data_IF_933622508543
#
_entry.id   IF_933622508543
#
_cell.length_a   1.000
_cell.length_b   1.000
_cell.length_c   1.000
_cell.angle_alpha   90.00
_cell.angle_beta   90.00
_cell.angle_gamma   90.00
#
_symmetry.space_group_name_H-M   'P 1'
#
loop_
_entity.id
_entity.type
_entity.pdbx_description
1 polymer ?
#
# COMPACT_ATOMS: atom_id res chain seq x y z
N UNK A 1 -9.57 1.16 -8.02
CA UNK A 1 -9.41 0.45 -6.68
C UNK A 1 -9.42 1.19 -5.48
N UNK A 2 -9.68 1.25 -3.99
CA UNK A 2 -9.25 2.02 -3.55
C UNK A 2 -8.83 1.54 -1.88
N UNK A 3 -8.31 2.43 -1.39
CA UNK A 3 -7.67 1.72 0.11
C UNK A 3 -9.29 1.61 0.98
N UNK A 4 -9.07 0.79 1.55
CA UNK A 4 -9.94 0.58 2.93
C UNK A 4 -9.96 1.39 4.09
N UNK A 5 -10.85 2.12 4.18
CA UNK A 5 -10.89 3.19 5.69
C UNK A 5 -10.67 2.11 7.09
N UNK A 6 -9.80 2.52 7.79
CA UNK A 6 -9.64 2.10 9.01
C UNK A 6 -8.17 1.12 9.18
N UNK A 7 -8.00 1.38 7.90
CA UNK A 7 -5.95 0.85 8.31
C UNK A 7 -5.18 1.96 8.18
N UNK A 8 -4.05 1.91 8.59
CA UNK A 8 -3.34 3.03 9.53
C UNK A 8 -1.51 2.59 9.01
N UNK A 9 -0.83 3.69 8.16
CA UNK A 9 0.21 3.53 8.58
C UNK A 9 1.07 4.13 9.87
N UNK A 10 2.27 3.11 10.47
CA UNK A 10 2.60 3.57 11.31
C UNK A 10 3.97 3.43 11.27
N UNK A 11 5.09 4.21 11.61
CA UNK A 11 6.82 3.98 11.56
C UNK A 11 6.90 3.62 12.89
N UNK A 12 7.59 2.50 12.91
CA UNK A 12 8.43 1.85 14.54
C UNK A 12 9.40 1.57 14.75
N UNK A 13 10.53 2.34 14.87
CA UNK A 13 11.89 1.85 14.69
C UNK A 13 12.15 1.94 13.19
N UNK A 14 11.62 2.87 12.53
CA UNK A 14 12.20 2.52 11.28
C UNK A 14 11.58 1.25 10.17
N UNK A 15 10.73 0.70 11.29
CA UNK A 15 9.75 -0.16 10.25
C UNK A 15 8.30 0.66 10.13
N UNK A 16 8.06 0.05 8.40
CA UNK A 16 6.90 0.85 8.28
C UNK A 16 5.52 -0.60 8.48
N UNK A 17 4.24 -0.57 9.37
CA UNK A 17 3.27 -1.12 9.61
C UNK A 17 1.98 -0.76 9.22
N UNK A 18 1.49 -1.02 8.76
CA UNK A 18 -0.10 -1.25 8.47
C UNK A 18 -1.05 -2.20 9.59
N UNK A 19 -1.72 -0.99 10.63
CA UNK A 19 -2.75 -1.70 11.50
C UNK A 19 -4.10 -1.51 11.58
N UNK A 20 -4.94 -2.09 11.41
CA UNK A 20 -6.27 -2.25 11.76
C UNK A 20 -6.98 -1.37 12.98
N UNK A 21 -7.47 0.14 12.46
CA UNK A 21 -8.05 0.96 13.46
C UNK A 21 -9.64 1.02 13.05
N UNK A 22 -10.51 0.31 14.05
CA UNK A 22 -11.74 0.60 13.55
C UNK A 22 -12.46 -0.39 13.96
N UNK A 23 -14.07 -0.26 13.90
CA UNK A 23 -14.91 -1.09 14.17
C UNK A 23 -14.75 -2.74 14.17
N UNK A 24 -15.94 -3.45 15.19
CA UNK A 24 -15.59 -4.63 15.85
C UNK A 24 -15.57 -6.13 14.56
N UNK A 25 -15.43 -5.49 13.58
CA UNK A 25 -15.33 -6.60 12.41
C UNK A 25 -14.02 -6.35 11.62
N UNK A 26 -12.79 -5.69 11.77
CA UNK A 26 -11.75 -5.59 11.14
C UNK A 26 -11.41 -6.70 12.01
N UNK A 27 -10.27 -7.87 11.41
CA UNK A 27 -9.81 -8.65 11.82
C UNK A 27 -8.16 -7.92 11.77
N UNK A 28 -8.17 -7.70 13.72
CA UNK A 28 -6.87 -6.88 13.50
C UNK A 28 -5.48 -7.77 14.17
N UNK A 29 -5.54 -9.48 13.27
CA UNK A 29 -4.46 -9.93 13.61
C UNK A 29 -3.64 -9.51 12.23
N UNK A 30 -4.26 -9.49 11.44
CA UNK A 30 -3.40 -8.64 9.78
C UNK A 30 -2.11 -7.68 10.03
N UNK A 31 -1.33 -7.68 10.60
CA UNK A 31 -0.56 -6.65 10.87
C UNK A 31 0.33 -6.90 9.41
N UNK A 32 0.75 -5.92 8.62
CA UNK A 32 1.94 -6.09 6.89
C UNK A 32 2.85 -5.07 7.53
N UNK A 33 4.00 -6.16 6.96
CA UNK A 33 5.20 -4.97 6.93
C UNK A 33 5.50 -4.62 5.95
N UNK A 34 5.51 -3.35 5.49
CA UNK A 34 5.82 -2.35 4.85
C UNK A 34 7.34 -1.95 4.51
N UNK A 35 8.14 -2.20 3.32
CA UNK A 35 8.85 -1.53 3.13
C UNK A 35 8.89 -0.01 2.90
N UNK A 36 9.90 0.91 3.00
CA UNK A 36 9.77 1.62 2.81
C UNK A 36 9.18 2.60 1.27
N UNK A 37 9.32 1.87 0.02
CA UNK A 37 8.56 2.20 -1.29
C UNK A 37 7.04 1.70 -0.91
N UNK A 38 6.80 0.45 -0.56
CA UNK A 38 5.56 0.38 -0.05
C UNK A 38 4.19 1.14 0.62
N UNK A 39 5.07 1.77 1.63
CA UNK A 39 4.74 2.78 2.55
C UNK A 39 4.59 4.00 1.79
N UNK A 40 5.77 4.42 1.10
CA UNK A 40 4.95 5.64 0.35
C UNK A 40 4.04 5.85 -0.58
N UNK A 41 4.06 4.80 -1.04
CA UNK A 41 2.53 4.50 -2.44
C UNK A 41 1.70 4.49 -1.81
N UNK A 42 1.60 3.80 0.02
CA UNK A 42 0.44 3.33 0.22
C UNK A 42 0.01 5.29 0.95
N UNK A 43 0.84 5.85 1.31
CA UNK A 43 0.70 7.20 1.64
C UNK A 43 -0.18 7.74 0.90
N UNK A 44 0.48 7.82 -0.33
CA UNK A 44 -0.09 8.61 -1.65
C UNK A 44 -1.39 8.36 -2.33
N UNK A 45 -1.54 7.10 -1.83
CA UNK A 45 -3.67 6.36 -1.91
C UNK A 45 -4.63 6.95 -1.25
N UNK A 46 -4.03 6.99 -0.02
CA UNK A 46 -5.41 7.42 0.96
C UNK A 46 -6.34 8.49 0.74
N UNK A 47 -7.60 8.00 0.43
CA UNK A 47 -8.62 9.21 0.60
C UNK A 47 -9.10 9.21 -0.55
N UNK A 48 -8.60 8.48 -1.53
CA UNK A 48 -8.89 8.70 -2.89
C UNK A 48 -8.84 7.38 -3.27
N UNK A 49 -9.80 7.71 -5.04
CA UNK A 49 -8.99 6.14 -5.73
C UNK A 49 -7.97 6.18 -6.64
N UNK A 50 -7.15 5.05 -7.35
CA UNK A 50 -6.59 5.03 -7.69
C UNK A 50 -6.27 3.35 -8.81
N UNK A 51 -5.33 3.63 -9.36
CA UNK A 51 -5.11 2.42 -10.63
C UNK A 51 -3.81 2.10 -10.35
N UNK A 52 -3.41 0.74 -11.11
CA UNK A 52 -1.93 0.23 -11.10
C UNK A 52 -1.09 1.67 -11.77
N UNK A 53 -1.44 2.16 -12.50
CA UNK A 53 -0.74 3.21 -13.48
C UNK A 53 -0.52 4.32 -12.64
N UNK A 54 -1.47 4.91 -11.70
CA UNK A 54 -1.19 5.80 -10.94
C UNK A 54 0.00 5.44 -9.70
N UNK A 55 -0.02 3.96 -9.40
CA UNK A 55 1.24 3.86 -8.69
C UNK A 55 2.96 3.46 -9.27
N UNK A 56 2.25 3.03 -10.57
CA UNK A 56 3.62 2.97 -11.64
C UNK A 56 4.11 4.50 -11.85
N UNK A 57 3.34 5.35 -12.28
CA UNK A 57 3.55 6.76 -12.04
C UNK A 57 4.55 7.38 -11.15
N UNK A 58 4.16 7.17 -9.50
CA UNK A 58 4.47 7.53 -8.38
C UNK A 58 5.78 6.80 -8.18
N UNK A 59 6.06 5.55 -8.59
CA UNK A 59 7.17 5.02 -8.58
C UNK A 59 8.19 5.09 -9.54
N UNK A 60 7.94 5.54 -10.32
CA UNK A 60 9.03 5.60 -11.55
C UNK A 60 9.11 7.57 -11.10
N UNK A 61 8.62 8.13 -10.68
CA UNK A 61 8.80 9.60 -10.45
C UNK A 61 9.46 9.78 -9.10
N UNK A 62 9.29 8.89 -7.84
CA UNK A 62 10.46 8.87 -7.24
C UNK A 62 11.58 8.01 -6.89
N UNK A 63 11.61 7.06 -7.95
CA UNK A 63 12.57 6.09 -8.12
C UNK A 63 13.11 6.15 -9.29
N UNK A 64 14.34 6.48 -9.51
CA UNK A 64 14.90 5.81 -10.99
C UNK A 64 14.85 4.29 -10.97
N UNK A 65 13.94 3.87 -11.28
CA UNK A 65 13.29 3.00 -11.95
C UNK A 65 12.43 2.86 -13.54
N UNK A 66 12.78 1.73 -14.45
CA UNK A 66 11.76 1.81 -15.64
C UNK A 66 10.20 1.35 -15.73
N UNK A 67 9.46 1.71 -16.30
CA UNK A 67 8.00 1.53 -16.20
C UNK A 67 8.03 0.16 -16.46
N UNK A 68 8.57 -0.52 -17.31
CA UNK A 68 8.30 -2.29 -16.72
C UNK A 68 8.36 -2.98 -15.71
N UNK A 69 9.64 -2.43 -15.17
CA UNK A 69 9.92 -2.56 -13.57
C UNK A 69 9.17 -2.09 -12.93
N UNK A 70 9.15 -1.12 -12.34
CA UNK A 70 7.70 -0.72 -11.65
C UNK A 70 6.44 -0.93 -11.90
N UNK A 71 6.03 -1.47 -12.98
CA UNK A 71 4.55 -2.13 -13.40
C UNK A 71 4.78 -3.22 -12.80
N UNK A 72 6.01 -4.22 -12.77
CA UNK A 72 5.71 -5.95 -12.32
C UNK A 72 5.92 -5.62 -10.87
N UNK A 73 6.23 -4.64 -10.07
CA UNK A 73 6.15 -4.24 -8.31
C UNK A 73 4.91 -3.81 -8.13
N UNK A 74 4.50 -2.98 -9.10
CA UNK A 74 3.36 -2.50 -8.54
C UNK A 74 2.27 -3.87 -8.53
N UNK A 75 2.11 -4.89 -9.78
CA UNK A 75 0.91 -5.51 -10.09
C UNK A 75 1.14 -6.60 -8.88
N UNK A 76 2.58 -6.79 -8.19
CA UNK A 76 2.92 -7.44 -7.41
C UNK A 76 2.13 -7.32 -5.92
N UNK A 77 2.63 -5.50 -5.87
CA UNK A 77 2.54 -5.21 -4.62
C UNK A 77 0.88 -4.92 -4.34
N UNK A 78 -0.19 -4.82 -5.71
CA UNK A 78 -1.40 -4.76 -5.79
C UNK A 78 -1.95 -6.35 -5.12
N UNK A 79 -1.32 -6.98 -5.94
CA UNK A 79 -1.67 -8.32 -5.21
C UNK A 79 -1.80 -8.77 -3.83
N UNK A 80 -0.98 -8.46 -3.04
CA UNK A 80 -0.47 -8.78 -1.68
C UNK A 80 -1.88 -7.73 -0.69
N UNK A 81 -1.69 -6.78 -1.24
CA UNK A 81 -2.48 -5.79 -0.95
C UNK A 81 -3.86 -6.20 -0.61
N UNK A 82 -4.55 -6.67 -2.09
CA UNK A 82 -5.81 -7.63 -1.88
C UNK A 82 -6.09 -8.57 -1.21
N UNK A 83 -5.30 -9.76 -1.40
CA UNK A 83 -4.65 -10.51 -0.41
C UNK A 83 -4.84 -10.83 0.80
N UNK A 84 -4.41 -9.72 1.18
CA UNK A 84 -4.35 -8.87 3.01
C UNK A 84 -5.55 -8.25 3.04
N UNK A 85 -6.28 -8.12 2.00
CA UNK A 85 -7.78 -7.61 2.27
C UNK A 85 -7.97 -6.38 2.62
N UNK A 86 -7.10 -5.21 2.37
CA UNK A 86 -6.88 -3.76 2.66
C UNK A 86 -7.32 -2.77 1.70
N UNK A 87 -7.37 -3.05 0.42
CA UNK A 87 -7.90 -2.62 -1.01
C UNK A 87 -9.18 -3.25 -1.65
N UNK A 88 -10.35 -2.68 -2.51
CA UNK A 88 -10.90 -2.85 -3.13
C UNK A 88 -10.90 -2.38 -4.77
#
# INVERSE_FOLDING_TARGET
MKAKQGFKLRNICGEYIIVAEGESNIDFSNIISMNETSAYLWENIQGKEFTCDDLVKLLTEEYEVDENTARKDVDVLVGTWKDAGIID
#
